data_IF_422123369750
#
_entry.id   IF_422123369750
#
_cell.length_a   1.000
_cell.length_b   1.000
_cell.length_c   1.000
_cell.angle_alpha   90.00
_cell.angle_beta   90.00
_cell.angle_gamma   90.00
#
_symmetry.space_group_name_H-M   'P 1'
#
loop_
_entity.id
_entity.type
_entity.pdbx_description
1 polymer ?
#
# COMPACT_ATOMS: atom_id res chain seq x y z
N UNK A 1 18.64 13.48 -1.13
CA UNK A 1 18.12 12.23 -1.95
C UNK A 1 16.73 12.10 -1.34
N UNK A 2 15.93 11.66 -2.17
CA UNK A 2 14.52 11.09 -1.58
C UNK A 2 14.96 9.74 -0.69
N UNK A 3 13.72 9.39 0.46
CA UNK A 3 13.95 9.04 1.44
C UNK A 3 12.91 8.28 1.43
N UNK A 4 12.91 6.88 1.91
CA UNK A 4 11.47 5.48 2.06
C UNK A 4 12.24 5.25 3.20
N UNK A 5 11.18 5.55 4.57
CA UNK A 5 11.29 5.00 5.32
C UNK A 5 9.94 3.49 5.78
N UNK A 6 10.90 2.39 6.03
CA UNK A 6 9.83 1.20 5.75
C UNK A 6 10.45 0.40 7.16
N UNK A 7 9.16 -0.20 7.02
CA UNK A 7 9.35 -1.81 7.93
C UNK A 7 9.47 -3.23 6.99
N UNK A 8 10.11 -3.96 7.17
CA UNK A 8 10.25 -5.59 6.14
C UNK A 8 8.55 -5.88 6.67
N UNK A 9 8.21 -6.91 5.75
CA UNK A 9 7.18 -7.06 5.71
C UNK A 9 5.52 -6.26 5.86
N UNK A 10 6.01 -5.11 6.08
CA UNK A 10 4.79 -4.25 5.17
C UNK A 10 4.41 -3.78 4.12
N UNK A 11 3.14 -3.07 4.25
CA UNK A 11 2.51 -2.25 2.82
C UNK A 11 3.81 -1.41 2.27
N UNK A 12 4.61 -1.07 2.67
CA UNK A 12 6.00 0.12 2.21
C UNK A 12 6.88 -0.94 1.69
N UNK A 13 6.31 -1.83 1.30
CA UNK A 13 6.94 -3.09 0.42
C UNK A 13 6.76 -2.31 -1.64
N UNK A 14 5.69 -1.97 -1.56
CA UNK A 14 4.84 -1.50 -2.57
C UNK A 14 6.01 -0.68 -3.26
N UNK A 15 5.80 0.74 -2.57
CA UNK A 15 6.91 2.27 -3.13
C UNK A 15 7.72 1.76 -3.33
N UNK A 16 8.70 0.72 -2.19
CA UNK A 16 10.10 -0.21 -2.35
C UNK A 16 9.82 -0.45 -3.96
N UNK A 17 9.05 -1.24 -4.09
CA UNK A 17 9.16 -1.90 -5.95
C UNK A 17 9.20 -1.17 -6.61
N UNK A 18 8.48 -0.22 -6.50
CA UNK A 18 8.14 0.92 -7.66
C UNK A 18 9.48 1.79 -7.56
N UNK A 19 10.20 2.27 -6.56
CA UNK A 19 11.56 2.76 -6.41
C UNK A 19 12.98 2.20 -7.14
N UNK A 20 12.96 0.93 -7.16
CA UNK A 20 13.83 -0.22 -7.78
C UNK A 20 13.52 -0.11 -9.04
N UNK A 21 11.88 -0.29 -10.03
CA UNK A 21 11.12 -0.33 -10.95
C UNK A 21 11.77 1.50 -11.72
N UNK A 22 11.88 2.35 -11.32
CA UNK A 22 12.05 3.76 -11.73
C UNK A 22 13.77 3.67 -11.73
N UNK A 23 14.37 2.91 -10.90
CA UNK A 23 15.70 2.76 -10.73
C UNK A 23 16.41 4.43 -10.46
N UNK A 24 16.21 5.68 -9.92
CA UNK A 24 16.31 6.94 -9.32
C UNK A 24 17.33 5.88 -7.91
N UNK A 25 17.94 7.47 -8.02
CA UNK A 25 18.89 7.19 -6.26
C UNK A 25 17.46 7.52 -4.94
N UNK A 26 17.38 6.60 -4.31
CA UNK A 26 16.77 6.65 -3.03
C UNK A 26 17.72 6.40 -2.10
N UNK A 27 17.29 6.38 -0.39
CA UNK A 27 17.67 5.92 0.32
C UNK A 27 16.33 5.18 1.25
N UNK A 28 16.79 3.92 1.46
CA UNK A 28 15.66 2.95 1.90
C UNK A 28 16.30 3.15 3.35
N UNK A 29 15.35 3.84 4.63
CA UNK A 29 15.52 3.97 5.90
C UNK A 29 14.68 2.58 6.36
N UNK A 30 15.07 1.72 6.98
CA UNK A 30 14.71 0.92 8.21
C UNK A 30 13.92 1.06 9.29
N UNK A 31 12.65 1.44 9.74
CA UNK A 31 12.20 1.84 10.77
C UNK A 31 11.24 0.76 12.04
N UNK A 32 11.01 0.75 13.21
CA UNK A 32 10.00 0.14 13.70
C UNK A 32 8.36 1.20 13.68
N UNK A 33 7.19 0.30 13.84
CA UNK A 33 6.31 0.87 13.67
C UNK A 33 6.04 2.01 15.38
N UNK A 34 5.88 2.92 15.42
CA UNK A 34 5.87 3.84 16.47
C UNK A 34 7.08 4.25 17.11
N UNK A 35 8.16 4.15 16.13
CA UNK A 35 9.65 4.81 16.67
C UNK A 35 9.69 5.96 16.67
N UNK A 36 10.64 6.29 17.41
CA UNK A 36 10.98 8.02 17.27
C UNK A 36 11.46 8.55 15.89
N UNK A 37 12.14 7.81 15.92
CA UNK A 37 12.37 8.62 14.22
C UNK A 37 11.30 8.55 13.49
N UNK A 38 10.25 7.84 13.05
CA UNK A 38 9.19 7.57 12.52
C UNK A 38 8.33 8.42 12.85
N UNK A 39 7.84 8.69 14.27
CA UNK A 39 7.13 9.72 14.69
C UNK A 39 7.42 10.95 14.36
N UNK A 40 8.50 11.48 14.43
CA UNK A 40 9.33 12.78 14.04
C UNK A 40 9.26 13.04 12.40
N UNK A 41 8.86 12.49 11.62
CA UNK A 41 8.07 12.60 10.09
C UNK A 41 7.06 11.98 9.66
N UNK A 42 6.31 11.04 10.50
CA UNK A 42 4.78 10.53 10.32
C UNK A 42 3.93 10.39 11.75
N UNK A 43 3.43 11.61 12.23
CA UNK A 43 2.67 10.93 13.57
C UNK A 43 1.56 10.11 13.67
N UNK A 44 1.79 9.66 12.71
CA UNK A 44 0.63 8.27 12.79
C UNK A 44 1.66 6.79 12.92
N UNK A 45 3.00 7.13 13.20
CA UNK A 45 3.42 5.86 13.64
C UNK A 45 3.79 5.03 12.40
N UNK A 46 3.46 5.20 11.20
CA UNK A 46 3.19 4.46 10.39
C UNK A 46 3.85 4.56 9.22
N UNK A 47 4.17 3.15 8.63
CA UNK A 47 4.77 2.72 6.74
C UNK A 47 3.69 2.60 5.85
N UNK A 48 4.05 3.23 4.48
CA UNK A 48 5.02 3.79 3.99
C UNK A 48 5.18 5.41 4.46
N UNK A 49 6.31 6.32 4.77
CA UNK A 49 6.68 7.69 4.82
C UNK A 49 7.86 8.18 3.83
N UNK A 50 7.23 8.60 2.81
CA UNK A 50 7.98 9.23 1.90
C UNK A 50 8.88 10.85 2.17
N UNK A 51 9.75 10.72 1.86
CA UNK A 51 10.49 12.49 1.99
C UNK A 51 11.40 12.45 0.56
N UNK A 52 10.49 14.21 0.26
CA UNK A 52 11.40 14.89 -1.16
C UNK A 52 12.53 15.27 -0.47
N UNK A 53 13.67 15.49 -1.80
CA UNK A 53 14.98 16.26 -1.70
C UNK A 53 14.59 17.39 -0.91
N UNK A 54 13.80 18.22 -1.33
CA UNK A 54 13.03 19.31 -0.19
C UNK A 54 12.75 19.25 1.17
N UNK A 55 12.53 18.09 1.68
CA UNK A 55 12.46 17.57 2.81
C UNK A 55 10.96 17.53 2.81
N UNK A 56 10.25 17.62 1.74
CA UNK A 56 8.61 17.63 1.87
C UNK A 56 7.92 16.10 2.00
N UNK A 57 7.26 15.77 3.23
CA UNK A 57 7.16 14.33 3.85
C UNK A 57 5.59 13.53 3.04
N UNK A 58 5.57 12.86 2.52
CA UNK A 58 4.34 12.28 1.78
C UNK A 58 3.57 10.89 2.35
N UNK A 59 2.83 10.78 2.67
CA UNK A 59 1.85 9.51 3.26
C UNK A 59 0.75 9.05 2.70
N UNK A 60 0.73 8.11 3.18
CA UNK A 60 -0.53 6.98 2.39
C UNK A 60 0.21 6.01 1.24
N UNK A 61 0.03 5.21 1.51
CA UNK A 61 0.75 3.77 -0.12
C UNK A 61 0.21 4.54 -1.28
N UNK A 62 -0.90 4.73 -1.52
CA UNK A 62 -1.30 4.79 -3.03
C UNK A 62 -1.14 6.43 -3.08
N UNK A 63 -1.07 7.02 -2.39
CA UNK A 63 -0.43 8.75 -2.64
C UNK A 63 0.80 8.70 -3.36
N UNK A 64 1.93 8.12 -2.10
CA UNK A 64 2.98 8.03 -2.58
C UNK A 64 3.51 7.41 -4.24
N UNK A 65 2.90 6.07 -4.44
CA UNK A 65 2.68 5.42 -5.30
C UNK A 65 2.41 6.22 -6.79
N UNK A 66 1.02 6.71 -6.69
CA UNK A 66 0.84 7.84 -7.80
C UNK A 66 1.44 9.20 -7.85
N UNK A 67 2.37 9.76 -7.27
CA UNK A 67 3.64 10.42 -7.09
C UNK A 67 4.33 9.87 -7.89
N UNK A 68 5.25 8.62 -7.12
CA UNK A 68 6.15 8.69 -8.24
C UNK A 68 6.05 7.97 -9.45
N UNK A 69 4.99 7.47 -9.84
CA UNK A 69 4.43 7.35 -11.36
C UNK A 69 4.14 8.34 -12.39
N UNK A 70 3.98 9.32 -11.48
CA UNK A 70 3.92 11.11 -12.44
C UNK A 70 5.07 11.52 -12.61
N UNK A 71 6.27 11.72 -11.19
CA UNK A 71 7.36 12.30 -11.58
C UNK A 71 8.09 11.43 -12.41
N UNK A 72 8.04 10.02 -12.39
CA UNK A 72 8.59 9.36 -13.38
C UNK A 72 8.51 8.93 -14.37
N UNK A 73 7.91 9.85 -15.57
CA UNK A 73 6.50 9.07 -16.40
C UNK A 73 7.15 8.30 -17.67
N UNK A 74 8.53 8.52 -18.01
CA UNK A 74 9.94 7.55 -18.27
C UNK A 74 9.59 6.10 -17.87
N UNK A 75 9.30 5.70 -16.56
CA UNK A 75 9.18 4.44 -16.21
C UNK A 75 7.83 3.90 -16.76
N UNK A 76 7.14 4.45 -16.84
CA UNK A 76 5.51 3.81 -17.38
C UNK A 76 4.65 3.54 -16.63
N UNK A 77 4.95 3.64 -15.73
CA UNK A 77 4.19 2.99 -14.31
C UNK A 77 2.94 3.73 -13.74
N UNK A 78 2.43 5.15 -14.24
CA UNK A 78 1.25 5.59 -13.65
C UNK A 78 -0.01 4.53 -14.61
N UNK A 79 -0.25 3.84 -14.60
CA UNK A 79 -1.07 2.97 -15.24
C UNK A 79 -2.30 3.74 -16.74
N UNK A 80 -1.87 4.94 -17.44
CA UNK A 80 -1.98 5.37 -18.52
C UNK A 80 -2.34 6.95 -18.57
N UNK A 81 -2.50 7.24 -19.83
CA UNK A 81 -2.01 8.56 -19.48
C UNK A 81 -3.68 9.37 -19.94
N UNK A 82 -4.65 8.94 -19.99
CA UNK A 82 -6.37 9.21 -20.64
C UNK A 82 -6.57 9.13 -18.99
N UNK A 83 -7.39 10.75 -19.01
CA UNK A 83 -8.82 10.22 -18.10
C UNK A 83 -9.27 8.89 -17.81
N UNK A 84 -9.72 8.01 -18.41
CA UNK A 84 -10.29 6.86 -17.92
C UNK A 84 -8.72 6.13 -17.20
N UNK A 85 -8.11 5.96 -18.03
CA UNK A 85 -6.64 4.96 -17.39
C UNK A 85 -6.23 5.19 -16.12
N UNK A 86 -6.04 6.86 -15.96
CA UNK A 86 -6.41 7.24 -14.45
C UNK A 86 -7.11 6.90 -13.83
N UNK A 87 -8.88 7.14 -13.82
CA UNK A 87 -9.29 6.73 -12.57
C UNK A 87 -9.30 5.48 -12.59
N UNK A 88 -9.27 4.10 -13.56
CA UNK A 88 -8.61 2.95 -13.40
C UNK A 88 -8.08 2.56 -12.75
N UNK A 89 -6.73 3.40 -12.64
CA UNK A 89 -5.69 3.00 -11.76
C UNK A 89 -6.11 3.39 -10.32
N UNK A 90 -6.49 4.68 -9.73
CA UNK A 90 -7.08 5.29 -8.68
C UNK A 90 -8.02 4.14 -8.25
N UNK A 91 -8.67 4.06 -9.00
CA UNK A 91 -9.89 2.46 -8.59
C UNK A 91 -9.13 1.68 -8.11
N UNK A 92 -8.33 1.05 -8.78
CA UNK A 92 -7.97 -0.19 -7.94
C UNK A 92 -6.65 0.39 -6.89
N UNK A 93 -6.25 1.47 -7.04
CA UNK A 93 -5.36 1.85 -5.72
C UNK A 93 -5.91 1.91 -3.91
N UNK A 94 -7.22 2.74 -4.52
CA UNK A 94 -8.58 2.82 -3.44
C UNK A 94 -9.06 1.10 -3.00
N UNK A 95 -9.31 0.52 -3.86
CA UNK A 95 -9.68 -0.66 -3.57
C UNK A 95 -8.18 -1.76 -2.64
N UNK A 96 -7.21 -1.55 -3.66
CA UNK A 96 -5.83 -2.40 -2.65
C UNK A 96 -5.70 -1.54 -1.45
N UNK A 97 -5.79 -0.27 -0.93
CA UNK A 97 -5.60 0.53 0.07
C UNK A 97 -6.93 0.39 1.31
N UNK A 98 -8.37 0.30 0.96
CA UNK A 98 -9.08 0.97 1.24
C UNK A 98 -10.16 -0.94 1.60
N UNK A 99 -9.95 -1.61 0.56
CA UNK A 99 -10.84 -2.28 0.49
C UNK A 99 -9.99 -3.80 1.16
N UNK A 100 -8.80 -4.17 0.53
CA UNK A 100 -8.46 -5.51 -0.02
C UNK A 100 -6.81 -5.11 1.89
N UNK A 101 -6.27 -4.15 1.39
CA UNK A 101 -5.61 -4.04 2.70
C UNK A 101 -6.63 -4.33 4.33
N UNK A 102 -7.03 -3.61 3.91
CA UNK A 102 -7.86 -3.47 5.31
C UNK A 102 -8.71 -4.57 6.02
N UNK A 103 -8.93 -5.15 4.83
CA UNK A 103 -9.50 -6.86 5.18
C UNK A 103 -8.62 -7.77 5.99
N UNK A 104 -7.41 -7.30 6.18
CA UNK A 104 -6.66 -7.92 7.02
C UNK A 104 -6.47 -7.81 8.29
N UNK A 105 -6.95 -6.29 8.93
CA UNK A 105 -6.89 -5.89 10.29
C UNK A 105 -7.45 -6.51 10.63
N UNK A 106 -8.55 -7.32 10.89
CA UNK A 106 -9.70 -8.11 12.09
C UNK A 106 -8.56 -9.53 12.03
N UNK A 107 -7.28 -9.85 10.90
CA UNK A 107 -6.39 -11.08 11.04
C UNK A 107 -5.26 -10.43 12.18
N UNK A 108 -4.65 -9.46 11.75
CA UNK A 108 -3.27 -8.68 12.18
C UNK A 108 -3.35 -8.43 13.74
N UNK A 109 -4.27 -7.63 13.72
CA UNK A 109 -4.96 -6.66 15.53
C UNK A 109 -6.37 -6.90 15.55
N UNK A 110 -6.48 -8.75 15.73
CA UNK A 110 -8.52 -8.75 16.60
C UNK A 110 -8.74 -7.85 17.50
N UNK A 111 -8.01 -7.52 18.36
CA UNK A 111 -8.52 -6.70 19.62
C UNK A 111 -9.28 -5.47 19.20
N UNK A 112 -8.57 -4.97 17.80
CA UNK A 112 -9.27 -3.99 17.80
C UNK A 112 -10.96 -3.62 17.24
N UNK A 113 -11.40 -5.04 17.11
CA UNK A 113 -12.63 -5.14 16.89
C UNK A 113 -13.44 -5.77 17.67
N UNK A 114 -13.00 -6.08 18.86
CA UNK A 114 -13.91 -6.69 20.06
C UNK A 114 -13.67 -6.22 21.56
N UNK A 115 -14.17 -6.08 22.35
CA UNK A 115 -13.47 -5.20 23.49
C UNK A 115 -13.58 -6.96 24.49
N UNK A 116 -14.81 -7.94 24.23
CA UNK A 116 -14.25 -9.17 24.96
C UNK A 116 -13.23 -9.67 25.08
N UNK A 117 -12.26 -10.03 25.77
CA UNK A 117 -10.78 -10.07 26.08
C UNK A 117 -10.73 -11.87 25.51
N UNK A 118 -11.94 -12.58 25.51
CA UNK A 118 -11.53 -14.33 25.54
C UNK A 118 -11.02 -14.52 24.24
N UNK A 119 -10.39 -15.89 24.32
CA UNK A 119 -9.73 -16.40 23.14
C UNK A 119 -10.66 -16.68 21.83
N UNK A 120 -12.04 -16.86 22.64
CA UNK A 120 -13.29 -17.62 21.41
C UNK A 120 -13.43 -16.17 20.68
N UNK A 121 -13.73 -14.94 21.30
CA UNK A 121 -14.21 -14.02 20.63
C UNK A 121 -13.02 -13.58 19.54
N UNK A 122 -11.75 -13.39 19.94
CA UNK A 122 -10.61 -13.41 19.09
C UNK A 122 -10.46 -14.31 18.08
N UNK A 123 -10.76 -15.08 18.13
CA UNK A 123 -11.13 -16.21 17.36
C UNK A 123 -11.77 -15.89 16.26
N UNK A 124 -13.34 -15.58 16.61
CA UNK A 124 -14.46 -15.27 15.61
C UNK A 124 -14.37 -14.03 15.06
N UNK A 125 -13.48 -12.82 15.12
CA UNK A 125 -12.79 -11.98 14.98
C UNK A 125 -11.92 -12.21 13.94
N UNK A 126 -11.27 -13.04 14.31
CA UNK A 126 -10.10 -13.88 13.05
C UNK A 126 -10.94 -14.30 11.71
N UNK A 127 -11.76 -15.57 12.40
CA UNK A 127 -12.33 -16.41 11.24
C UNK A 127 -13.19 -14.79 10.81
N UNK A 128 -13.70 -14.14 10.64
CA UNK A 128 -14.56 -13.05 10.04
C UNK A 128 -13.61 -12.47 9.13
N UNK A 129 -12.34 -11.51 9.68
CA UNK A 129 -11.37 -11.38 8.51
C UNK A 129 -11.08 -12.25 7.64
N UNK A 130 -10.31 -13.20 8.19
CA UNK A 130 -10.22 -14.27 7.00
C UNK A 130 -11.22 -14.30 5.64
N UNK A 131 -12.97 -14.65 6.33
CA UNK A 131 -13.95 -14.03 4.93
C UNK A 131 -13.86 -13.04 4.31
N UNK A 132 -13.53 -12.18 5.22
CA UNK A 132 -13.37 -10.71 4.48
C UNK A 132 -12.08 -10.52 3.48
N UNK A 133 -11.34 -10.85 3.53
CA UNK A 133 -10.37 -11.43 2.81
C UNK A 133 -10.23 -12.03 1.56
N UNK A 134 -10.58 -13.45 2.17
CA UNK A 134 -11.16 -14.33 0.83
C UNK A 134 -11.84 -13.33 -0.22
N UNK A 135 -13.07 -12.72 0.32
CA UNK A 135 -13.90 -11.87 -0.42
C UNK A 135 -13.34 -11.17 -1.21
N UNK A 136 -11.95 -9.96 -0.76
CA UNK A 136 -11.64 -9.44 -1.78
C UNK A 136 -10.50 -9.81 -2.26
N UNK A 137 -9.91 -10.93 -2.23
CA UNK A 137 -9.27 -11.48 -3.56
C UNK A 137 -9.82 -12.31 -4.34
N UNK A 138 -11.00 -12.52 -4.07
CA UNK A 138 -11.84 -13.12 -4.88
C UNK A 138 -12.39 -11.95 -6.16
N UNK A 139 -12.87 -10.53 -5.57
CA UNK A 139 -12.50 -9.61 -6.54
C UNK A 139 -11.26 -9.34 -7.35
N UNK A 140 -9.87 -9.24 -7.26
CA UNK A 140 -8.87 -9.55 -7.83
C UNK A 140 -8.51 -10.70 -8.38
N UNK A 141 -9.01 -11.56 -8.00
CA UNK A 141 -8.80 -12.78 -8.92
C UNK A 141 -9.72 -12.63 -10.29
N UNK A 142 -11.08 -12.07 -9.92
CA UNK A 142 -11.61 -12.36 -11.40
C UNK A 142 -10.73 -10.98 -12.39
N UNK A 143 -10.42 -9.87 -11.91
CA UNK A 143 -9.94 -8.85 -12.38
C UNK A 143 -8.78 -9.59 -13.09
N UNK A 144 -7.79 -10.53 -12.87
CA UNK A 144 -6.63 -10.96 -12.98
C UNK A 144 -6.97 -12.15 -13.81
N UNK A 145 -8.08 -12.82 -14.08
CA UNK A 145 -8.13 -13.66 -15.07
C UNK A 145 -8.21 -13.38 -16.41
N UNK A 146 -7.07 -14.15 -16.87
CA UNK A 146 -6.47 -13.99 -18.36
C UNK A 146 -5.33 -12.82 -18.48
N UNK A 147 -5.45 -11.90 -17.49
CA UNK A 147 -4.41 -11.15 -17.45
C UNK A 147 -3.06 -11.33 -16.40
N UNK A 148 -1.98 -10.64 -16.67
CA UNK A 148 -0.66 -10.45 -16.40
C UNK A 148 -0.43 -9.35 -15.44
N UNK A 149 -1.42 -8.26 -15.84
CA UNK A 149 -1.33 -7.42 -14.96
C UNK A 149 -2.86 -6.90 -14.06
N UNK A 150 -3.19 -6.43 -13.19
CA UNK A 150 -3.73 -5.70 -12.89
C UNK A 150 -4.65 -4.78 -13.76
N UNK A 151 -3.94 -3.68 -14.92
CA UNK A 151 -4.23 -2.38 -15.10
C UNK A 151 -4.33 -3.30 -16.48
N UNK A 152 -4.84 -2.75 -17.83
CA UNK A 152 -4.67 -2.78 -18.99
C UNK A 152 -3.28 -1.71 -19.30
N UNK A 153 -2.57 -1.80 -20.51
CA UNK A 153 -1.25 -1.48 -20.65
C UNK A 153 0.20 -2.27 -20.09
N UNK A 154 -0.35 -2.97 -18.90
CA UNK A 154 0.83 -3.95 -18.63
C UNK A 154 1.47 -3.73 -17.03
N UNK A 155 2.42 -3.61 -16.52
CA UNK A 155 3.42 -3.09 -14.94
C UNK A 155 2.97 -1.38 -14.75
N UNK A 156 2.15 -1.26 -13.49
CA UNK A 156 1.84 -0.25 -13.13
C UNK A 156 1.88 0.27 -11.51
N UNK A 157 2.50 0.89 -11.18
CA UNK A 157 2.17 1.31 -9.75
C UNK A 157 1.03 0.43 -9.33
N UNK A 158 0.22 -0.12 -9.54
CA UNK A 158 -1.19 -1.20 -8.90
C UNK A 158 -0.78 -2.12 -9.47
#
# INVERSE_FOLDING_TARGET
>A
MPTLYYVPDACSLAPHIALEWIGAPYEAVKVQFGSKELLAVNPAGAVPTFREDDGWLLTQAGAILDYLGQKHPEAGLSGGDTLRAKAEAHRWSAFLTSDLHASFWPVFVPYRYTTDKSDAARQAVVAAGHKLAAKQLGVLNRQLDGRAYILEGGRSVI
#
